data_IF_905417458882
#
_entry.id   IF_905417458882
#
_cell.length_a   1.000
_cell.length_b   1.000
_cell.length_c   1.000
_cell.angle_alpha   90.00
_cell.angle_beta   90.00
_cell.angle_gamma   90.00
#
_symmetry.space_group_name_H-M   'P 1'
#
loop_
_entity.id
_entity.type
_entity.pdbx_description
1 polymer ?
#
# COMPACT_ATOMS: atom_id res chain seq x y z
N UNK A 1 7.80 -17.66 11.08
CA UNK A 1 7.64 -15.96 10.88
C UNK A 1 9.52 -15.62 10.28
N UNK A 2 8.98 -15.53 8.85
CA UNK A 2 10.32 -15.07 8.24
C UNK A 2 10.51 -13.76 8.25
N UNK A 3 11.35 -13.34 9.83
CA UNK A 3 11.45 -12.00 9.79
C UNK A 3 11.93 -11.16 8.59
N UNK A 4 11.31 -10.57 7.86
CA UNK A 4 11.81 -10.05 7.15
C UNK A 4 12.57 -8.66 7.49
N UNK A 5 14.12 -7.95 7.43
CA UNK A 5 14.63 -6.77 7.90
C UNK A 5 14.32 -5.89 7.01
N UNK A 6 13.93 -4.57 7.70
CA UNK A 6 14.19 -3.61 7.16
C UNK A 6 15.29 -3.10 5.90
N UNK A 7 14.79 -3.07 4.48
CA UNK A 7 15.09 -2.59 3.39
C UNK A 7 15.59 -0.91 3.00
N UNK A 8 16.57 -0.39 2.25
CA UNK A 8 16.58 0.88 2.41
C UNK A 8 15.83 1.75 0.72
N UNK A 9 15.50 0.57 0.60
CA UNK A 9 15.11 0.53 -0.76
C UNK A 9 13.41 1.60 -1.42
N UNK A 10 12.93 1.84 -0.21
CA UNK A 10 11.54 2.43 -0.82
C UNK A 10 12.07 3.93 -1.74
N UNK A 11 13.16 4.68 -1.59
CA UNK A 11 13.74 5.27 -2.57
C UNK A 11 13.35 5.11 -3.77
N UNK A 12 13.32 4.57 -4.39
CA UNK A 12 12.78 3.82 -5.94
C UNK A 12 11.42 4.07 -6.38
N UNK A 13 10.34 4.44 -5.43
CA UNK A 13 9.37 4.39 -5.56
C UNK A 13 8.61 5.81 -5.22
N UNK A 14 9.43 6.89 -5.07
CA UNK A 14 9.02 7.92 -4.41
C UNK A 14 8.62 8.82 -5.28
N UNK A 15 7.20 9.47 -5.39
CA UNK A 15 6.95 10.22 -6.55
C UNK A 15 6.55 9.70 -7.79
N UNK A 16 6.77 8.37 -7.61
CA UNK A 16 6.60 7.88 -8.79
C UNK A 16 4.75 7.16 -9.25
N UNK A 17 3.93 7.96 -8.77
CA UNK A 17 2.26 7.22 -9.07
C UNK A 17 1.77 7.52 -10.66
N UNK A 18 2.31 8.44 -10.95
CA UNK A 18 1.92 8.72 -12.86
C UNK A 18 3.08 7.56 -13.49
N UNK A 19 4.13 7.49 -13.09
CA UNK A 19 4.94 6.77 -13.87
C UNK A 19 4.63 5.04 -13.75
N UNK A 20 3.91 4.76 -12.43
CA UNK A 20 3.07 3.65 -11.63
C UNK A 20 1.71 3.14 -12.96
N UNK A 21 1.30 4.67 -13.03
CA UNK A 21 -0.03 4.31 -13.86
C UNK A 21 0.55 4.42 -15.09
N UNK A 22 1.71 4.88 -16.03
CA UNK A 22 1.95 4.83 -17.66
C UNK A 22 2.86 3.19 -17.39
N UNK A 23 3.05 3.00 -16.35
CA UNK A 23 3.75 1.39 -16.63
C UNK A 23 2.47 0.36 -16.57
N UNK A 24 1.43 0.60 -16.07
CA UNK A 24 0.78 -0.42 -15.84
C UNK A 24 -0.19 -0.43 -17.14
N UNK A 25 0.04 0.48 -17.65
CA UNK A 25 -0.98 0.76 -18.84
C UNK A 25 0.11 0.09 -20.08
N UNK A 26 1.28 -0.11 -20.37
CA UNK A 26 2.43 -0.65 -20.66
C UNK A 26 2.53 -2.27 -20.34
N UNK A 27 2.18 -2.87 -19.35
CA UNK A 27 2.39 -4.06 -18.87
C UNK A 27 0.97 -4.78 -19.22
N UNK A 28 1.88 -5.46 -19.85
CA UNK A 28 0.58 -6.98 -20.37
C UNK A 28 0.51 -8.39 -19.57
N UNK A 29 -0.68 -9.22 -19.39
CA UNK A 29 -0.42 -10.29 -18.66
C UNK A 29 0.93 -11.30 -19.37
N UNK A 30 1.73 -11.91 -18.52
CA UNK A 30 2.67 -12.06 -19.55
C UNK A 30 4.07 -11.97 -19.42
N UNK A 31 4.04 -10.52 -19.45
CA UNK A 31 5.33 -9.60 -19.78
C UNK A 31 5.96 -9.67 -18.01
N UNK A 32 7.64 -10.21 -17.91
CA UNK A 32 8.49 -10.53 -16.76
C UNK A 32 8.68 -8.78 -17.04
N UNK A 33 9.84 -8.36 -15.92
CA UNK A 33 10.15 -6.88 -15.75
C UNK A 33 11.39 -6.80 -16.73
N UNK A 34 11.66 -7.72 -17.30
CA UNK A 34 12.50 -7.48 -18.35
C UNK A 34 12.18 -7.01 -19.49
N UNK A 35 10.98 -7.70 -20.09
CA UNK A 35 9.88 -7.43 -21.35
C UNK A 35 9.12 -5.95 -20.80
N UNK A 36 8.77 -5.79 -19.74
CA UNK A 36 8.21 -4.23 -19.26
C UNK A 36 9.32 -3.07 -19.57
N UNK A 37 10.78 -3.64 -19.06
CA UNK A 37 11.55 -2.34 -19.55
C UNK A 37 12.05 -2.10 -21.05
N UNK A 38 12.20 -3.26 -21.68
CA UNK A 38 11.92 -2.90 -22.98
C UNK A 38 11.13 -2.30 -24.07
N UNK A 39 9.52 -2.75 -23.89
CA UNK A 39 8.28 -2.19 -23.87
C UNK A 39 8.44 -0.48 -23.31
N UNK A 40 8.73 0.06 -22.17
CA UNK A 40 9.00 1.11 -21.53
C UNK A 40 9.97 2.00 -22.37
N UNK A 41 11.05 1.36 -22.88
CA UNK A 41 12.10 1.83 -23.49
C UNK A 41 11.62 2.23 -25.08
N UNK A 42 11.08 1.54 -25.40
CA UNK A 42 10.46 1.53 -27.05
C UNK A 42 9.25 2.86 -26.94
N UNK A 43 8.35 3.08 -25.91
CA UNK A 43 7.07 3.83 -25.83
C UNK A 43 7.70 5.53 -25.81
N UNK A 44 8.87 5.37 -25.12
CA UNK A 44 9.22 7.13 -25.07
C UNK A 44 8.24 7.49 -24.24
N UNK A 45 7.33 6.94 -23.35
CA UNK A 45 6.81 7.55 -22.76
C UNK A 45 7.05 8.41 -21.06
N UNK A 46 8.42 7.89 -21.27
CA UNK A 46 9.41 7.76 -20.29
C UNK A 46 10.64 9.29 -20.06
N UNK A 47 10.49 10.50 -21.00
CA UNK A 47 11.36 11.29 -21.46
C UNK A 47 12.48 11.80 -20.76
N UNK A 48 11.62 12.16 -19.21
CA UNK A 48 12.45 12.55 -18.13
C UNK A 48 13.08 11.43 -17.27
N UNK A 49 13.24 10.50 -17.56
CA UNK A 49 13.86 9.19 -16.64
C UNK A 49 15.15 8.49 -17.64
N UNK A 50 16.57 8.70 -17.10
CA UNK A 50 16.91 7.80 -17.78
C UNK A 50 16.82 6.60 -17.93
N UNK A 51 17.14 5.56 -18.82
CA UNK A 51 17.57 4.13 -18.82
C UNK A 51 17.70 3.29 -17.56
N UNK A 52 18.36 3.83 -16.99
CA UNK A 52 19.26 2.95 -15.60
C UNK A 52 17.89 3.22 -14.90
N UNK A 53 17.74 4.57 -14.43
CA UNK A 53 16.56 4.97 -13.77
C UNK A 53 15.53 3.96 -13.64
N UNK A 54 15.36 4.20 -15.10
CA UNK A 54 13.82 3.26 -15.71
C UNK A 54 14.13 1.89 -14.78
N UNK A 55 15.23 1.37 -15.27
CA UNK A 55 15.09 -0.06 -15.00
C UNK A 55 15.47 -0.70 -13.45
N UNK A 56 16.05 0.29 -12.31
CA UNK A 56 15.70 0.48 -10.88
C UNK A 56 14.53 0.55 -10.59
N UNK A 57 13.59 1.46 -11.05
CA UNK A 57 12.42 1.76 -10.75
C UNK A 57 11.35 0.48 -10.95
N UNK A 58 11.83 -0.37 -12.11
CA UNK A 58 10.85 -1.11 -12.58
C UNK A 58 11.44 -2.46 -11.92
N UNK A 59 13.22 -2.92 -11.28
CA UNK A 59 13.49 -3.88 -10.60
C UNK A 59 12.91 -3.61 -9.18
N UNK A 60 13.37 -2.52 -8.45
CA UNK A 60 13.26 -2.31 -7.13
C UNK A 60 12.24 -1.46 -6.47
N UNK A 61 10.64 -1.28 -7.52
CA UNK A 61 9.75 -0.66 -7.31
C UNK A 61 8.81 -1.28 -7.83
N UNK A 62 8.66 -1.32 -8.98
CA UNK A 62 7.18 -2.08 -10.11
C UNK A 62 7.00 -3.26 -9.57
N UNK A 63 8.18 -4.06 -10.07
CA UNK A 63 8.15 -5.23 -9.80
C UNK A 63 7.60 -5.99 -8.88
N UNK A 64 8.61 -5.61 -7.46
CA UNK A 64 8.40 -6.25 -5.91
C UNK A 64 6.74 -6.22 -5.82
N UNK A 65 6.07 -5.01 -6.67
CA UNK A 65 4.93 -4.89 -5.78
C UNK A 65 3.98 -4.91 -6.78
N UNK A 66 3.89 -5.12 -7.78
CA UNK A 66 2.41 -5.46 -9.07
C UNK A 66 2.76 -6.97 -9.82
N UNK A 67 4.28 -7.13 -9.99
CA UNK A 67 4.43 -8.26 -11.05
C UNK A 67 4.11 -9.61 -10.22
N UNK A 68 4.19 -9.42 -8.86
CA UNK A 68 4.09 -10.85 -7.87
C UNK A 68 2.36 -11.44 -8.29
N UNK A 69 2.69 -13.04 -7.57
CA UNK A 69 1.35 -13.46 -8.09
C UNK A 69 0.78 -13.60 -9.43
N UNK A 70 2.00 -13.75 -10.60
CA UNK A 70 1.62 -13.51 -11.73
C UNK A 70 1.18 -12.37 -12.73
N UNK A 71 1.81 -11.36 -11.51
CA UNK A 71 0.83 -10.19 -11.87
C UNK A 71 -0.25 -9.62 -11.56
N UNK A 72 -1.02 -10.55 -10.79
CA UNK A 72 -2.27 -10.10 -9.84
C UNK A 72 -2.50 -8.60 -9.76
N UNK A 73 -1.47 -8.21 -8.60
CA UNK A 73 -2.18 -6.86 -8.52
C UNK A 73 -2.46 -5.62 -9.85
N UNK A 74 -0.90 -5.99 -10.41
CA UNK A 74 -1.45 -5.20 -12.35
C UNK A 74 -2.41 -5.26 -12.78
N UNK A 75 -3.28 -6.69 -12.57
CA UNK A 75 -4.39 -6.87 -13.27
C UNK A 75 -5.33 -6.31 -12.69
N UNK A 76 -5.71 -6.06 -11.43
CA UNK A 76 -6.41 -5.14 -10.24
C UNK A 76 -6.43 -3.88 -11.16
N UNK A 77 -5.36 -3.79 -10.82
CA UNK A 77 -4.64 -2.20 -10.98
C UNK A 77 -5.48 -1.93 -12.25
N UNK A 78 -5.09 -2.43 -13.04
CA UNK A 78 -5.44 -2.12 -14.88
C UNK A 78 -6.68 -1.94 -14.88
N UNK A 79 -7.60 -2.93 -14.26
CA UNK A 79 -8.93 -2.90 -14.56
C UNK A 79 -10.05 -2.04 -13.72
N UNK A 80 -9.45 -1.48 -12.56
CA UNK A 80 -9.86 -0.12 -11.94
C UNK A 80 -9.54 1.13 -12.13
N UNK A 81 -8.46 1.24 -13.26
CA UNK A 81 -7.83 2.33 -13.23
C UNK A 81 -9.00 3.39 -13.85
N UNK A 82 -10.19 2.48 -14.76
CA UNK A 82 -11.24 3.56 -15.82
C UNK A 82 -12.07 3.89 -14.67
N UNK A 83 -12.43 3.06 -14.00
CA UNK A 83 -13.63 3.26 -12.84
C UNK A 83 -13.99 4.08 -11.85
N UNK A 84 -12.48 3.48 -10.82
CA UNK A 84 -12.26 3.84 -9.40
C UNK A 84 -11.69 5.65 -9.73
N UNK A 85 -11.59 6.33 -8.10
CA UNK A 85 -11.45 7.52 -8.19
C UNK A 85 -9.97 7.45 -8.00
N UNK A 86 -9.03 8.75 -8.40
CA UNK A 86 -7.54 8.76 -7.98
C UNK A 86 -7.82 8.55 -6.35
N UNK A 87 -8.31 8.59 -5.42
CA UNK A 87 -8.09 8.72 -4.30
C UNK A 87 -8.31 6.75 -3.92
N UNK A 88 -8.87 6.29 -4.62
CA UNK A 88 -9.03 5.26 -4.16
C UNK A 88 -7.99 4.07 -5.24
N UNK A 89 -7.69 4.32 -6.28
CA UNK A 89 -6.19 4.02 -6.77
C UNK A 89 -5.04 4.36 -6.30
N UNK A 90 -4.68 5.25 -5.02
CA UNK A 90 -3.62 5.64 -4.58
C UNK A 90 -3.74 5.18 -3.59
N UNK A 91 -4.84 4.47 -2.73
CA UNK A 91 -4.94 4.00 -1.31
C UNK A 91 -4.70 2.25 -1.55
N UNK A 92 -5.14 1.82 -3.16
CA UNK A 92 -4.53 0.92 -3.69
C UNK A 92 -3.01 0.24 -3.68
N UNK A 93 -2.74 1.41 -4.22
CA UNK A 93 -1.32 1.71 -4.38
C UNK A 93 -0.40 1.75 -2.92
N UNK A 94 -1.15 2.44 -2.23
CA UNK A 94 -0.73 2.47 -1.04
C UNK A 94 -0.55 1.23 -0.19
N UNK A 95 -1.64 0.15 -0.76
CA UNK A 95 -1.43 -1.08 0.58
C UNK A 95 -0.32 -1.96 -0.40
N UNK A 96 0.10 -1.79 -1.68
CA UNK A 96 0.75 -2.86 -2.39
C UNK A 96 2.15 -2.56 -2.14
N UNK A 97 2.25 -1.03 -1.64
CA UNK A 97 3.72 -0.52 -1.50
C UNK A 97 4.05 -0.93 -0.12
N UNK A 98 2.87 -0.80 0.83
CA UNK A 98 3.42 -0.99 2.03
C UNK A 98 3.51 -2.66 2.84
N UNK A 99 2.97 -3.54 1.89
CA UNK A 99 2.89 -4.89 1.74
C UNK A 99 4.65 -5.80 1.48
N UNK A 100 4.75 -4.46 0.72
CA UNK A 100 6.17 -4.43 -0.03
C UNK A 100 7.17 -3.80 1.18
N UNK A 101 6.59 -2.98 1.45
CA UNK A 101 8.08 -2.17 2.28
C UNK A 101 7.67 -2.36 4.05
N UNK A 102 8.20 -3.07 4.04
CA UNK A 102 7.88 -3.55 5.60
C UNK A 102 8.30 -2.20 6.82
N UNK A 103 9.16 -1.19 6.58
CA UNK A 103 9.35 -0.26 7.74
C UNK A 103 8.71 1.05 6.94
N UNK A 104 7.58 1.14 5.87
CA UNK A 104 6.47 2.41 5.65
C UNK A 104 5.47 1.65 6.16
N UNK A 105 5.58 0.46 6.85
CA UNK A 105 3.89 -0.20 7.49
C UNK A 105 4.27 0.17 8.10
N UNK A 106 4.99 -0.45 9.05
CA UNK A 106 5.28 -0.33 10.63
C UNK A 106 5.15 1.27 11.26
N UNK A 107 5.97 1.77 10.20
CA UNK A 107 6.47 3.16 10.37
C UNK A 107 4.35 4.26 10.23
N UNK A 108 4.10 3.70 9.30
CA UNK A 108 2.47 4.60 9.26
C UNK A 108 1.96 3.76 10.58
N UNK A 109 1.51 2.47 10.94
CA UNK A 109 0.94 1.64 12.46
C UNK A 109 1.52 2.50 13.66
N UNK A 110 2.62 3.06 13.69
CA UNK A 110 3.43 2.80 15.10
C UNK A 110 3.27 4.65 15.08
N UNK A 111 3.52 5.31 14.43
CA UNK A 111 4.07 6.48 14.10
C UNK A 111 3.43 7.46 13.68
N UNK A 112 2.24 7.16 12.42
CA UNK A 112 1.58 8.23 11.94
C UNK A 112 -0.02 8.22 12.54
N UNK A 113 -0.04 7.01 12.65
CA UNK A 113 -1.18 6.77 13.56
C UNK A 113 -1.53 7.31 15.21
N UNK A 114 0.05 6.70 15.80
CA UNK A 114 0.18 7.54 17.13
C UNK A 114 0.01 8.81 17.08
N UNK A 115 0.61 9.65 16.33
CA UNK A 115 0.65 11.43 16.46
C UNK A 115 -0.46 11.57 15.99
N UNK A 116 -1.18 11.48 15.14
CA UNK A 116 -2.57 11.05 14.43
C UNK A 116 -3.81 11.02 15.61
N UNK A 117 -3.42 9.84 16.67
CA UNK A 117 -4.39 9.77 18.25
C UNK A 117 -4.34 10.30 18.86
N UNK A 118 -2.88 10.83 19.09
CA UNK A 118 -2.36 11.81 20.39
C UNK A 118 -2.92 13.41 19.74
N UNK A 119 -3.47 13.26 19.01
CA UNK A 119 -4.09 14.71 18.25
C UNK A 119 -3.19 15.66 18.03
N UNK A 120 -1.78 15.10 17.48
CA UNK A 120 -0.73 16.08 16.94
C UNK A 120 -0.81 15.96 15.34
N UNK A 121 -0.99 17.80 14.94
CA UNK A 121 -1.11 18.19 13.64
C UNK A 121 -0.24 18.05 12.53
N UNK A 122 0.85 17.75 13.18
CA UNK A 122 2.06 17.44 12.63
C UNK A 122 3.01 16.32 12.42
N UNK A 123 3.47 15.81 11.66
CA UNK A 123 5.28 14.80 11.78
C UNK A 123 6.27 15.50 10.90
N UNK A 124 7.73 15.85 11.48
CA UNK A 124 8.37 16.06 10.98
C UNK A 124 9.52 14.45 10.49
N UNK A 125 10.22 15.13 9.45
CA UNK A 125 11.56 14.45 9.60
C UNK A 125 12.28 13.49 10.83
N UNK A 126 12.34 14.25 11.68
CA UNK A 126 12.87 13.95 12.60
C UNK A 126 12.10 12.97 13.87
N UNK A 127 10.88 13.12 14.12
CA UNK A 127 10.29 12.34 14.17
C UNK A 127 10.38 10.75 13.37
N UNK A 128 10.52 10.48 12.00
CA UNK A 128 11.03 9.64 11.37
C UNK A 128 12.27 8.85 11.53
N UNK A 129 13.21 10.00 12.04
CA UNK A 129 14.65 9.87 11.83
C UNK A 129 14.46 9.11 13.10
N UNK A 130 14.32 9.67 14.32
CA UNK A 130 14.13 8.42 15.71
C UNK A 130 13.30 7.24 15.84
N UNK A 131 12.27 7.07 14.70
CA UNK A 131 12.20 5.70 14.73
C UNK A 131 12.87 4.86 13.71
N UNK A 132 13.48 5.47 12.56
CA UNK A 132 14.48 4.18 11.91
C UNK A 132 15.58 4.47 12.81
N UNK A 133 16.40 5.26 13.63
CA UNK A 133 17.30 5.03 14.51
C UNK A 133 16.62 3.95 15.53
N UNK A 134 16.05 3.47 16.38
CA UNK A 134 15.60 2.60 17.06
C UNK A 134 15.21 1.15 16.19
N UNK A 135 14.89 1.05 14.94
CA UNK A 135 14.92 -0.02 14.37
C UNK A 135 15.87 -0.64 13.87
N UNK A 136 16.93 0.43 13.96
CA UNK A 136 18.62 -0.07 13.40
C UNK A 136 19.28 -0.78 14.78
N UNK A 137 19.11 -0.05 15.62
CA UNK A 137 19.31 -0.49 17.13
C UNK A 137 18.73 -1.50 17.29
N UNK A 138 17.46 -2.11 17.54
CA UNK A 138 17.14 -2.89 17.43
C UNK A 138 17.20 -4.08 16.61
N UNK A 139 18.07 -3.83 15.45
CA UNK A 139 18.47 -4.94 14.36
C UNK A 139 17.72 -5.18 13.78
N UNK A 140 16.70 -4.70 13.50
CA UNK A 140 15.34 -4.51 12.37
C UNK A 140 16.19 -4.47 11.07
N UNK A 141 17.03 -3.80 10.59
CA UNK A 141 17.45 -3.69 9.14
C UNK A 141 17.83 -4.50 8.98
N UNK A 142 18.25 -4.67 7.39
CA UNK A 142 19.44 -5.88 7.08
C UNK A 142 20.39 -5.71 7.30
N UNK A 143 21.16 -4.72 7.68
CA UNK A 143 22.67 -4.47 7.86
C UNK A 143 22.59 -2.92 8.54
N UNK A 144 23.44 -2.94 9.31
CA UNK A 144 23.64 -1.80 10.19
C UNK A 144 23.85 -0.69 9.15
N UNK A 145 22.75 0.29 9.21
CA UNK A 145 22.52 1.64 8.43
C UNK A 145 23.59 2.67 9.16
N UNK A 146 23.83 3.79 8.35
CA UNK A 146 25.12 4.77 8.43
C UNK A 146 24.42 6.14 8.64
N UNK A 147 24.60 6.78 9.70
CA UNK A 147 23.64 8.37 9.66
C UNK A 147 23.27 8.89 8.33
N UNK A 148 23.76 9.02 7.62
CA UNK A 148 23.13 9.28 6.01
C UNK A 148 22.32 8.42 5.51
N UNK A 149 22.19 6.96 5.42
CA UNK A 149 21.31 6.33 5.19
C UNK A 149 19.88 6.35 6.03
N UNK A 150 19.76 6.74 7.09
CA UNK A 150 19.14 6.74 8.75
C UNK A 150 18.20 8.11 7.93
N UNK A 151 19.11 8.94 7.93
CA UNK A 151 18.21 10.30 7.67
C UNK A 151 17.61 10.31 6.23
N UNK A 152 18.15 9.41 5.16
CA UNK A 152 17.65 9.17 3.84
C UNK A 152 15.90 8.93 4.30
N UNK A 153 16.40 7.37 4.92
CA UNK A 153 15.24 6.61 5.01
C UNK A 153 14.09 7.48 5.58
N UNK A 154 14.22 8.01 7.12
CA UNK A 154 13.19 8.66 7.49
C UNK A 154 12.86 10.23 6.65
N UNK A 155 13.03 10.84 5.59
CA UNK A 155 12.52 11.68 4.72
C UNK A 155 12.23 10.97 3.85
N UNK A 156 12.58 9.69 2.88
CA UNK A 156 11.74 8.73 2.70
C UNK A 156 10.20 8.42 3.14
N UNK A 157 9.99 8.37 4.41
CA UNK A 157 9.28 7.69 5.23
C UNK A 157 8.07 8.69 4.56
N UNK A 158 8.63 9.92 5.02
CA UNK A 158 7.47 10.98 5.37
C UNK A 158 6.87 11.74 3.58
N UNK A 159 7.90 11.75 2.92
CA UNK A 159 7.48 11.30 1.51
C UNK A 159 6.85 10.97 1.17
N UNK A 160 6.64 9.62 1.24
CA UNK A 160 5.72 8.46 0.64
C UNK A 160 4.63 8.58 1.54
N UNK A 161 4.36 8.84 2.05
CA UNK A 161 3.22 9.14 2.91
C UNK A 161 2.82 10.80 2.50
N UNK A 162 3.29 12.15 1.91
CA UNK A 162 2.73 12.50 1.52
C UNK A 162 1.97 12.47 -0.09
N UNK A 163 2.70 11.47 -0.47
CA UNK A 163 2.75 10.74 -2.57
C UNK A 163 1.24 10.26 -2.09
N UNK A 164 1.05 9.68 -0.83
CA UNK A 164 -0.31 8.55 -0.72
C UNK A 164 -1.55 9.49 0.02
N UNK A 165 -1.27 10.94 0.35
CA UNK A 165 -2.28 11.48 0.70
C UNK A 165 -2.62 11.69 2.54
N UNK A 166 -1.55 10.93 3.12
CA UNK A 166 -1.91 10.70 4.90
C UNK A 166 -1.08 12.30 4.76
N UNK A 167 -0.12 12.69 4.49
CA UNK A 167 0.59 14.26 4.59
C UNK A 167 0.99 14.93 3.85
N UNK A 168 0.51 16.61 4.33
CA UNK A 168 0.60 17.45 3.18
C UNK A 168 1.98 17.27 2.22
N UNK A 169 1.56 17.27 1.10
CA UNK A 169 2.45 17.63 -0.07
C UNK A 169 3.40 18.67 -0.16
N UNK A 170 4.37 18.43 -1.08
CA UNK A 170 5.53 19.23 -1.52
C UNK A 170 7.10 18.73 -0.77
N UNK A 171 8.02 19.87 -0.51
CA UNK A 171 9.34 19.58 -0.31
C UNK A 171 9.19 19.90 1.19
N UNK A 172 9.18 19.26 2.22
CA UNK A 172 8.90 19.88 3.53
C UNK A 172 9.89 18.63 4.44
N UNK A 173 10.27 19.22 5.74
CA UNK A 173 10.54 18.47 6.80
C UNK A 173 9.56 18.55 7.80
N UNK A 174 8.87 19.50 7.97
CA UNK A 174 7.74 19.02 8.55
C UNK A 174 6.03 19.71 7.91
N UNK A 175 5.40 18.20 7.99
CA UNK A 175 4.34 18.21 7.43
C UNK A 175 2.73 17.74 8.32
N UNK A 176 2.03 19.01 7.95
CA UNK A 176 0.53 18.66 8.51
C UNK A 176 0.04 17.52 8.12
N UNK A 177 -0.79 16.93 8.90
CA UNK A 177 -1.16 15.47 9.06
C UNK A 177 -2.55 15.85 8.41
N UNK A 178 -2.97 14.40 7.21
CA UNK A 178 -3.78 14.97 6.36
C UNK A 178 -5.09 14.04 6.99
N UNK A 179 -6.80 14.00 6.90
CA UNK A 179 -7.74 13.14 7.42
C UNK A 179 -7.66 12.25 6.22
N UNK A 180 -6.99 10.84 6.85
CA UNK A 180 -6.87 9.57 5.94
C UNK A 180 -7.87 8.29 6.26
N UNK A 181 -8.89 7.78 5.46
CA UNK A 181 -10.18 7.03 6.09
C UNK A 181 -9.98 6.16 4.41
N UNK A 182 -9.90 4.78 4.98
CA UNK A 182 -10.40 4.00 3.77
C UNK A 182 -11.72 3.92 3.05
N UNK A 183 -11.83 3.81 1.85
CA UNK A 183 -12.92 3.84 0.92
C UNK A 183 -13.71 2.96 1.09
N UNK A 184 -14.55 2.75 1.03
CA UNK A 184 -15.92 2.01 0.86
C UNK A 184 -15.35 1.02 -0.10
N UNK A 185 -15.30 0.93 -1.15
CA UNK A 185 -14.81 0.33 -2.38
C UNK A 185 -13.73 -0.63 -2.41
N UNK A 186 -12.79 -0.04 -1.32
CA UNK A 186 -11.10 -0.45 -0.88
C UNK A 186 -11.29 -1.19 0.31
N UNK A 187 -12.04 -0.93 0.91
CA UNK A 187 -12.55 -1.93 1.94
C UNK A 187 -12.81 -3.24 1.62
N UNK A 188 -13.64 -3.54 0.40
CA UNK A 188 -14.42 -4.67 0.20
C UNK A 188 -13.39 -4.97 -0.50
N UNK A 189 -12.41 -4.79 -1.51
CA UNK A 189 -11.26 -5.12 -2.11
C UNK A 189 -10.68 -5.88 -1.45
N UNK A 190 -9.94 -5.12 0.19
CA UNK A 190 -9.02 -5.76 0.44
C UNK A 190 -9.49 -6.90 1.45
N UNK A 191 -10.82 -6.83 1.66
CA UNK A 191 -11.85 -7.90 2.64
C UNK A 191 -11.75 -9.13 1.95
N UNK A 192 -11.76 -9.08 0.25
CA UNK A 192 -11.88 -10.06 -0.58
C UNK A 192 -10.23 -10.61 -0.52
N UNK A 193 -9.44 -9.55 -1.12
CA UNK A 193 -8.27 -9.98 -1.21
C UNK A 193 -7.73 -10.79 -0.31
N UNK A 194 -8.04 -10.68 1.05
CA UNK A 194 -7.46 -11.25 2.56
C UNK A 194 -7.89 -12.73 2.32
N UNK A 195 -9.17 -12.66 1.87
CA UNK A 195 -10.11 -13.69 1.68
C UNK A 195 -9.48 -14.70 0.74
N UNK A 196 -9.27 -14.52 -0.54
CA UNK A 196 -8.46 -15.58 -1.32
C UNK A 196 -7.07 -15.47 -1.30
N UNK A 197 -6.64 -15.08 -0.49
CA UNK A 197 -4.92 -14.97 0.10
C UNK A 197 -5.07 -15.70 1.02
N UNK A 198 -6.13 -16.36 1.43
CA UNK A 198 -6.69 -17.56 2.19
C UNK A 198 -6.86 -17.42 3.39
N UNK A 199 -6.94 -16.23 3.91
CA UNK A 199 -6.64 -15.46 5.50
C UNK A 199 -8.28 -16.22 5.72
N UNK A 200 -8.88 -17.19 7.17
CA UNK A 200 -9.83 -17.12 7.66
C UNK A 200 -10.75 -15.67 8.00
N UNK A 201 -12.06 -16.62 8.01
CA UNK A 201 -13.02 -14.83 8.69
C UNK A 201 -12.09 -13.94 9.91
N UNK A 202 -11.67 -14.42 10.84
CA UNK A 202 -11.09 -13.85 11.92
C UNK A 202 -10.03 -13.46 12.05
N UNK A 203 -9.27 -13.98 11.22
CA UNK A 203 -8.02 -13.55 10.53
C UNK A 203 -7.78 -12.07 9.41
N UNK A 204 -9.08 -12.53 8.76
CA UNK A 204 -9.24 -11.23 7.55
C UNK A 204 -9.25 -9.94 8.84
N UNK A 205 -10.88 -10.22 9.40
CA UNK A 205 -10.65 -8.88 10.48
C UNK A 205 -9.64 -8.26 11.21
N UNK A 206 -8.80 -9.41 11.86
CA UNK A 206 -7.35 -9.07 12.56
C UNK A 206 -6.25 -8.78 11.58
N UNK A 207 -6.08 -8.67 10.36
CA UNK A 207 -5.17 -8.59 9.53
C UNK A 207 -4.50 -7.49 9.41
N UNK A 208 -3.30 -6.81 9.90
CA UNK A 208 -2.43 -5.44 9.78
C UNK A 208 -2.83 -4.49 8.18
N UNK A 209 -3.10 -4.95 7.88
CA UNK A 209 -3.59 -4.15 6.27
C UNK A 209 -4.35 -2.87 6.63
N UNK A 210 -5.51 -3.58 7.78
CA UNK A 210 -6.70 -2.78 8.39
C UNK A 210 -6.07 -1.40 9.27
N UNK A 211 -4.94 -1.44 9.76
CA UNK A 211 -4.12 -0.75 10.89
C UNK A 211 -3.79 0.53 9.82
N UNK A 212 -3.49 -0.04 8.47
CA UNK A 212 -2.89 1.43 7.40
C UNK A 212 -4.00 2.42 7.64
N UNK A 213 -4.99 1.85 7.96
CA UNK A 213 -5.92 2.44 7.53
C UNK A 213 -6.62 3.09 8.93
N UNK A 214 -6.04 2.99 10.15
CA UNK A 214 -6.01 3.37 11.62
C UNK A 214 -7.35 2.60 12.32
N UNK A 215 -7.87 1.35 11.80
CA UNK A 215 -8.71 0.64 11.76
C UNK A 215 -8.26 -0.85 12.69
N UNK A 216 -9.02 -1.05 13.98
CA UNK A 216 -8.56 -2.12 14.69
C UNK A 216 -9.92 -3.30 14.52
N UNK A 217 -9.72 -4.35 15.27
CA UNK A 217 -10.53 -5.83 14.50
C UNK A 217 -11.96 -5.22 14.80
N UNK A 218 -11.99 -4.36 15.75
CA UNK A 218 -13.62 -3.76 16.12
C UNK A 218 -14.07 -2.96 15.24
N UNK A 219 -13.19 -2.24 14.67
CA UNK A 219 -13.71 -0.91 13.35
C UNK A 219 -13.45 -1.62 12.13
N UNK A 220 -13.15 -2.70 11.87
CA UNK A 220 -13.40 -3.26 10.61
C UNK A 220 -14.14 -4.12 10.69
N UNK A 221 -15.01 -4.75 11.83
CA UNK A 221 -16.21 -5.72 12.02
C UNK A 221 -17.23 -4.32 11.63
N UNK A 222 -17.24 -3.25 12.29
CA UNK A 222 -18.35 -2.30 12.18
C UNK A 222 -18.23 -1.96 10.52
N UNK A 223 -17.10 -1.39 9.83
CA UNK A 223 -17.55 -1.43 8.75
C UNK A 223 -17.85 -2.24 7.48
N UNK A 224 -17.61 -3.39 7.87
CA UNK A 224 -17.74 -4.88 7.18
C UNK A 224 -19.33 -5.08 7.24
N UNK A 225 -19.85 -4.96 8.34
CA UNK A 225 -21.25 -4.49 8.58
C UNK A 225 -22.27 -3.43 8.04
N UNK A 226 -21.76 -2.62 7.75
CA UNK A 226 -22.28 -1.49 7.26
C UNK A 226 -21.96 -2.00 5.48
N UNK A 227 -20.76 -2.36 5.00
CA UNK A 227 -20.87 -3.08 3.89
C UNK A 227 -21.42 -4.26 3.49
N UNK A 228 -21.54 -5.27 4.69
CA UNK A 228 -22.97 -6.50 4.42
C UNK A 228 -24.25 -5.91 4.45
N UNK A 229 -24.76 -4.71 4.53
CA UNK A 229 -26.40 -4.01 4.26
C UNK A 229 -26.24 -3.50 2.76
N UNK A 230 -25.36 -3.07 1.84
CA UNK A 230 -24.90 -3.21 0.84
C UNK A 230 -24.84 -4.43 0.31
N UNK A 231 -25.32 -5.71 0.39
CA UNK A 231 -25.25 -7.17 -0.31
C UNK A 231 -23.66 -7.09 -0.72
N UNK A 232 -22.57 -6.89 -0.08
CA UNK A 232 -21.36 -7.22 -0.08
C UNK A 232 -21.10 -8.70 0.23
N UNK A 233 -21.13 -8.60 1.50
CA UNK A 233 -21.19 -9.93 2.21
C UNK A 233 -22.43 -10.36 3.51
N UNK A 234 -22.37 -11.40 4.18
CA UNK A 234 -23.42 -11.97 5.35
C UNK A 234 -21.95 -12.03 6.04
N UNK A 235 -23.02 -11.11 6.87
CA UNK A 235 -21.78 -11.30 8.44
C UNK A 235 -22.46 -11.91 9.89
N UNK A 236 -22.19 -12.65 10.80
CA UNK A 236 -22.79 -13.48 11.42
C UNK A 236 -21.42 -13.49 12.51
N UNK A 237 -21.98 -12.79 13.96
CA UNK A 237 -21.03 -12.54 14.88
C UNK A 237 -21.60 -12.93 16.17
N UNK A 238 -20.78 -14.06 16.78
CA UNK A 238 -21.36 -14.72 17.94
C UNK A 238 -20.24 -14.61 19.49
N UNK A 239 -20.05 -13.88 19.93
CA UNK A 239 -18.74 -13.26 20.81
C UNK A 239 -17.33 -13.03 20.14
N UNK A 240 -16.43 -13.32 20.57
CA UNK A 240 -15.18 -13.13 19.67
C UNK A 240 -15.18 -13.73 18.01
N UNK A 241 -16.20 -15.33 18.16
CA UNK A 241 -15.71 -15.17 16.58
C UNK A 241 -17.02 -14.86 15.70
N UNK A 242 -16.47 -14.45 14.76
CA UNK A 242 -17.41 -14.24 13.81
C UNK A 242 -17.08 -14.70 12.32
N UNK A 243 -18.19 -15.14 11.47
CA UNK A 243 -18.03 -15.63 10.30
C UNK A 243 -18.74 -14.25 9.13
N UNK A 244 -17.96 -15.14 8.16
CA UNK A 244 -18.25 -14.21 6.91
C UNK A 244 -18.63 -15.21 5.52
N UNK A 245 -19.86 -14.34 5.21
CA UNK A 245 -20.41 -15.09 3.61
C UNK A 245 -20.04 -14.62 2.43
N UNK A 246 -19.19 -15.14 2.10
CA UNK A 246 -18.31 -14.38 0.59
C UNK A 246 -19.67 -14.62 -0.41
N UNK A 247 -20.11 -13.75 -0.81
CA UNK A 247 -21.00 -13.31 -2.49
C UNK A 247 -20.31 -13.61 -3.43
N UNK A 248 -19.01 -13.59 -3.51
CA UNK A 248 -17.91 -13.43 -4.88
C UNK A 248 -17.36 -14.69 -4.77
N UNK A 249 -16.81 -15.02 -5.61
CA UNK A 249 -15.55 -16.70 -5.47
C UNK A 249 -14.40 -16.54 -6.26
N UNK A 250 -14.32 -15.02 -7.26
CA UNK A 250 -13.24 -15.09 -7.38
C UNK A 250 -12.85 -12.83 -7.60
N UNK A 251 -12.02 -12.34 -7.46
CA UNK A 251 -11.56 -10.89 -7.53
C UNK A 251 -12.56 -10.37 -8.75
N UNK A 252 -11.64 -11.50 -9.77
CA UNK A 252 -12.89 -10.70 -10.97
C UNK A 252 -14.33 -10.34 -10.68
N UNK A 253 -14.79 -11.34 -10.07
CA UNK A 253 -16.25 -10.90 -9.76
C UNK A 253 -16.63 -9.71 -8.65
N UNK A 254 -15.60 -9.75 -8.45
CA UNK A 254 -15.90 -8.66 -7.07
C UNK A 254 -15.33 -7.47 -7.70
N UNK A 255 -14.53 -6.84 -8.72
CA UNK A 255 -13.91 -6.02 -9.19
C UNK A 255 -15.49 -5.67 -10.75
N UNK A 256 -15.76 -6.63 -11.22
CA UNK A 256 -16.94 -7.06 -12.00
C UNK A 256 -17.88 -6.21 -11.41
N UNK A 257 -18.72 -6.44 -10.45
CA UNK A 257 -19.82 -5.74 -9.42
C UNK A 257 -19.31 -4.48 -8.73
N UNK A 258 -17.96 -4.04 -8.42
CA UNK A 258 -17.63 -2.95 -8.07
C UNK A 258 -17.64 -1.94 -9.40
N UNK A 259 -17.64 -2.33 -10.74
CA UNK A 259 -17.76 -1.29 -11.46
C UNK A 259 -19.43 -1.20 -12.02
N UNK A 260 -20.37 -2.25 -12.06
CA UNK A 260 -21.59 -2.13 -12.36
C UNK A 260 -22.61 -1.68 -10.93
N UNK A 261 -21.89 -0.71 -9.74
CA UNK A 261 -22.65 -0.21 -8.64
C UNK A 261 -21.84 1.13 -8.41
#
# INVERSE_FOLDING_TARGET
>A
MTTTSYSSMLNAGIGMIDATRTMLNLWQPGMSGVDLYKAALESGLFPNITARRLQNFIKECFGPRYLVNKGGPSKILKTIESTFSSREFNQLLFIYTCRESRILNDFVRDVYWGAYSSGRETISNEDALLFVIRANQDGKTVKPWSEITLSKVAGYLTASCADFGLLENGQRSIRKILPFRIESRLGILLAYDLHFSGYGDNSVLSHSDWGLFGLDRSDVLNELKQLALKGWFIIQSAGDVTRIGWQYQSMEEVIDALNKR
#
